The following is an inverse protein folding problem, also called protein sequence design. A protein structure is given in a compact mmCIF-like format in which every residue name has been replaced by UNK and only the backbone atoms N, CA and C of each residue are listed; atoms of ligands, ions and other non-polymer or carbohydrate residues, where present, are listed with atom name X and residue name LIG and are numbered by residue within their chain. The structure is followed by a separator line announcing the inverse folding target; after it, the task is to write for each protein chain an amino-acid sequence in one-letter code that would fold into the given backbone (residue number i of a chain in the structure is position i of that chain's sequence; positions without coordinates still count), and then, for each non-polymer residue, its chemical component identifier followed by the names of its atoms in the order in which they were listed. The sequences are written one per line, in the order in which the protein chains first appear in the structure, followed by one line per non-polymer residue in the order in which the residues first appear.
data_IF_632144120289
#
_entry.id   IF_632144120289
#
_cell.length_a   1.000
_cell.length_b   1.000
_cell.length_c   1.000
_cell.angle_alpha   90.00
_cell.angle_beta   90.00
_cell.angle_gamma   90.00
#
_symmetry.space_group_name_H-M   'P 1'
#
loop_
_entity.id
_entity.type
_entity.pdbx_description
1 polymer ?
#
# COMPACT_ATOMS: atom_id res chain seq x y z
N UNK A 1 8.61 -18.70 5.79
CA UNK A 1 9.49 -17.39 6.79
C UNK A 1 9.85 -16.30 4.76
N UNK A 2 10.38 -16.84 3.68
CA UNK A 2 10.05 -16.49 2.96
C UNK A 2 9.26 -15.62 1.79
N UNK A 3 7.80 -15.85 2.23
CA UNK A 3 6.88 -15.17 1.94
C UNK A 3 6.56 -13.37 2.70
N UNK A 4 7.21 -13.49 3.64
CA UNK A 4 6.81 -12.09 4.58
C UNK A 4 8.57 -11.26 4.06
N UNK A 5 9.18 -11.81 3.67
CA UNK A 5 10.71 -10.75 3.79
C UNK A 5 10.97 -10.02 2.43
N UNK A 6 9.79 -10.63 1.55
CA UNK A 6 9.18 -10.33 -0.20
C UNK A 6 8.36 -8.84 0.07
N UNK A 7 7.57 -8.63 1.37
CA UNK A 7 6.90 -7.73 1.36
C UNK A 7 7.70 -6.17 1.68
N UNK A 8 8.55 -6.44 2.24
CA UNK A 8 9.33 -5.05 2.59
C UNK A 8 9.78 -4.28 1.28
N UNK A 9 10.23 -4.89 0.06
CA UNK A 9 10.73 -4.65 -0.48
C UNK A 9 9.97 -3.57 -1.72
N UNK A 10 8.47 -4.25 -1.56
CA UNK A 10 7.38 -3.94 -2.08
C UNK A 10 6.96 -2.45 -1.90
N UNK A 11 6.62 -2.15 -0.08
CA UNK A 11 6.06 -1.19 -0.07
C UNK A 11 7.72 -0.26 -0.04
N UNK A 12 8.15 0.14 -1.10
CA UNK A 12 8.97 1.22 -1.15
C UNK A 12 9.07 2.27 -0.22
N UNK A 13 10.10 2.04 0.44
CA UNK A 13 9.95 3.78 1.76
C UNK A 13 9.36 4.72 0.69
N UNK A 14 7.97 5.54 1.79
CA UNK A 14 7.59 6.96 0.82
C UNK A 14 7.97 7.64 0.70
N UNK A 15 9.40 7.74 0.60
CA UNK A 15 10.70 8.64 0.28
C UNK A 15 11.13 8.58 -1.59
N UNK A 16 10.89 7.40 -1.51
CA UNK A 16 11.63 7.17 -3.17
C UNK A 16 10.35 7.23 -4.18
N UNK A 17 8.75 7.69 -3.58
CA UNK A 17 7.63 7.74 -4.36
C UNK A 17 7.29 9.23 -5.16
N UNK A 18 6.97 9.21 -6.18
CA UNK A 18 6.62 10.33 -6.50
C UNK A 18 5.84 11.18 -5.74
N UNK A 19 5.92 12.70 -6.02
CA UNK A 19 5.66 13.79 -4.87
C UNK A 19 3.79 13.85 -4.74
N UNK A 20 2.85 13.27 -6.36
CA UNK A 20 2.07 12.81 -5.97
C UNK A 20 1.08 11.98 -4.94
N UNK A 21 1.93 10.62 -5.52
CA UNK A 21 1.84 9.69 -4.84
C UNK A 21 2.07 9.42 -2.98
N UNK A 22 3.18 10.49 -2.65
CA UNK A 22 3.32 10.73 -1.46
C UNK A 22 1.97 11.22 -1.17
N UNK A 23 1.51 12.09 -1.26
CA UNK A 23 0.60 13.44 -0.96
C UNK A 23 -0.69 12.07 -1.00
N UNK A 24 -1.23 11.54 -2.08
CA UNK A 24 -2.17 10.83 -2.22
C UNK A 24 -2.13 10.02 -1.05
N UNK A 25 -1.24 9.00 -0.82
CA UNK A 25 -1.12 8.57 0.12
C UNK A 25 -1.13 8.60 1.51
N UNK A 26 -0.73 10.30 1.79
CA UNK A 26 -0.78 10.87 3.12
C UNK A 26 -2.66 11.61 3.32
N UNK A 27 -3.16 11.84 2.63
CA UNK A 27 -4.34 11.73 2.10
C UNK A 27 -5.37 10.55 2.30
N UNK A 28 -5.27 9.48 1.60
CA UNK A 28 -6.12 8.04 1.94
C UNK A 28 -5.61 7.42 3.13
N UNK A 29 -4.12 7.60 3.65
CA UNK A 29 -3.97 6.80 4.76
C UNK A 29 -3.02 7.82 5.39
N UNK A 30 -3.41 7.88 6.85
CA UNK A 30 -2.37 8.25 7.85
C UNK A 30 -1.16 7.93 7.95
N UNK A 31 0.10 8.72 7.22
CA UNK A 31 1.42 8.56 6.88
C UNK A 31 2.40 7.76 8.23
N UNK A 32 1.44 8.66 9.45
CA UNK A 32 2.34 7.78 10.65
C UNK A 32 1.96 6.88 10.97
N UNK A 33 0.62 6.45 10.82
CA UNK A 33 0.28 4.91 11.04
C UNK A 33 0.83 3.74 10.48
N UNK A 34 0.95 4.55 8.88
CA UNK A 34 1.60 3.73 7.82
C UNK A 34 3.41 3.30 8.43
N UNK A 35 3.62 4.14 8.43
CA UNK A 35 5.09 4.08 9.06
C UNK A 35 5.30 3.57 10.61
N UNK A 36 4.76 3.81 11.52
CA UNK A 36 4.47 2.41 12.78
C UNK A 36 4.18 1.28 12.40
N UNK A 37 3.29 1.04 11.37
CA UNK A 37 3.21 -0.77 10.85
C UNK A 37 4.22 -1.05 10.45
N UNK A 38 5.27 -0.35 9.32
CA UNK A 38 6.47 -0.80 8.58
C UNK A 38 7.63 -1.05 9.96
N UNK A 39 7.44 0.04 10.76
CA UNK A 39 8.83 0.14 12.10
C UNK A 39 8.41 -1.01 12.72
N UNK A 40 7.43 -1.33 13.29
CA UNK A 40 7.08 -2.67 13.62
C UNK A 40 7.21 -4.25 13.37
N UNK A 41 7.43 -3.95 11.56
CA UNK A 41 7.48 -5.33 10.94
C UNK A 41 9.18 -5.38 10.89
N UNK A 42 9.94 -4.43 11.18
CA UNK A 42 11.31 -3.95 10.84
C UNK A 42 12.00 -5.05 12.01
N UNK A 43 11.61 -3.98 13.43
CA UNK A 43 11.54 -4.38 14.52
C UNK A 43 11.89 -6.17 14.81
N UNK A 44 9.85 -6.61 14.21
CA UNK A 44 9.79 -8.01 14.43
C UNK A 44 11.10 -8.84 13.47
N UNK A 45 11.48 -8.41 12.40
CA UNK A 45 12.58 -9.36 11.52
C UNK A 45 13.73 -9.18 12.10
N UNK A 46 14.73 -8.39 12.89
CA UNK A 46 15.65 -8.28 13.43
C UNK A 46 15.45 -8.74 14.54
N UNK A 47 14.22 -8.88 15.65
CA UNK A 47 14.15 -9.74 16.87
C UNK A 47 13.93 -11.50 16.21
N UNK A 48 13.50 -11.77 15.11
CA UNK A 48 13.59 -12.68 14.98
C UNK A 48 15.00 -13.37 14.29
N UNK A 49 15.73 -12.71 13.92
CA UNK A 49 17.16 -12.52 13.28
C UNK A 49 18.52 -12.42 14.40
N UNK A 50 18.08 -12.37 15.73
CA UNK A 50 18.98 -12.02 17.11
C UNK A 50 18.47 -13.61 17.65
N UNK A 51 17.18 -14.22 17.67
CA UNK A 51 16.84 -15.48 17.80
C UNK A 51 17.07 -16.40 17.43
N UNK A 52 17.05 -16.16 15.89
CA UNK A 52 18.30 -17.10 14.90
C UNK A 52 19.79 -17.40 15.85
N UNK A 53 20.40 -16.50 15.78
CA UNK A 53 21.60 -16.23 15.89
C UNK A 53 22.10 -17.16 17.34
N UNK A 54 21.43 -16.63 18.44
CA UNK A 54 21.07 -17.21 19.63
C UNK A 54 21.31 -18.78 19.53
N UNK A 55 20.26 -19.10 18.72
CA UNK A 55 19.73 -20.40 18.75
C UNK A 55 20.87 -21.20 18.10
N UNK A 56 21.09 -20.89 16.94
CA UNK A 56 22.34 -21.55 16.20
C UNK A 56 23.46 -21.88 16.71
N UNK A 57 23.63 -20.68 18.24
CA UNK A 57 25.19 -20.48 18.60
C UNK A 57 24.87 -21.60 19.60
N UNK A 58 23.82 -21.44 20.60
CA UNK A 58 23.66 -22.64 21.66
C UNK A 58 23.34 -24.47 20.68
N UNK A 59 22.67 -24.41 19.91
CA UNK A 59 22.77 -26.21 19.04
C UNK A 59 24.49 -25.94 19.00
N UNK A 60 25.65 -25.47 18.88
CA UNK A 60 26.53 -25.89 18.76
C UNK A 60 27.27 -26.78 19.72
N UNK A 61 26.72 -26.63 20.96
CA UNK A 61 27.09 -27.12 22.20
C UNK A 61 26.30 -28.63 22.85
N UNK A 62 25.59 -29.01 21.48
CA UNK A 62 24.39 -29.88 22.27
C UNK A 62 24.99 -31.11 22.33
N UNK A 63 24.58 -31.98 23.28
CA UNK A 63 25.74 -32.52 23.51
C UNK A 63 24.54 -34.06 23.35
N UNK A 64 23.16 -34.10 23.04
CA UNK A 64 22.56 -34.71 22.91
C UNK A 64 21.23 -34.63 21.77
N UNK A 65 20.82 -35.67 20.62
CA UNK A 65 19.79 -35.58 19.72
C UNK A 65 18.70 -34.79 20.38
N UNK A 66 18.13 -35.28 21.72
CA UNK A 66 17.10 -34.71 22.84
C UNK A 66 17.21 -33.38 22.50
N UNK A 67 18.39 -32.88 23.74
CA UNK A 67 18.43 -31.49 23.51
C UNK A 67 18.72 -30.75 22.19
N UNK A 68 19.27 -31.10 21.43
CA UNK A 68 19.24 -30.44 19.91
C UNK A 68 17.67 -30.35 19.11
N UNK A 69 16.86 -31.13 19.35
CA UNK A 69 15.88 -31.12 19.20
C UNK A 69 14.56 -30.32 19.81
N UNK A 70 14.50 -30.44 21.51
CA UNK A 70 14.06 -29.11 22.43
C UNK A 70 14.61 -27.70 21.89
N UNK A 71 15.46 -27.59 21.56
CA UNK A 71 16.34 -26.33 21.26
C UNK A 71 15.84 -25.73 19.58
N UNK A 72 15.64 -26.60 19.06
CA UNK A 72 14.54 -26.08 17.93
C UNK A 72 13.20 -25.80 17.65
N UNK A 73 12.64 -26.90 18.40
CA UNK A 73 11.30 -26.14 18.92
C UNK A 73 10.91 -25.06 19.72
N UNK A 74 12.38 -25.11 20.86
CA UNK A 74 12.12 -23.48 21.69
C UNK A 74 12.15 -22.18 20.37
N UNK A 75 13.32 -22.33 19.56
CA UNK A 75 13.52 -21.24 18.81
C UNK A 75 12.19 -21.11 18.05
N UNK A 76 11.92 -22.16 16.97
CA UNK A 76 10.67 -21.99 16.38
C UNK A 76 9.51 -21.58 17.16
N UNK A 77 9.12 -21.84 18.50
CA UNK A 77 8.48 -21.44 18.92
C UNK A 77 8.64 -19.93 19.02
N UNK A 78 9.55 -19.18 19.75
CA UNK A 78 9.75 -17.86 19.94
C UNK A 78 9.56 -17.15 18.74
N UNK A 79 10.02 -17.12 18.11
CA UNK A 79 9.54 -17.28 15.81
C UNK A 79 8.31 -16.96 15.86
N UNK A 80 7.26 -17.67 15.94
CA UNK A 80 6.03 -17.93 16.11
C UNK A 80 5.54 -16.49 16.99
N UNK A 81 5.71 -16.97 18.00
CA UNK A 81 5.35 -15.55 18.73
C UNK A 81 5.48 -14.54 18.47
N UNK A 82 6.83 -14.08 18.13
CA UNK A 82 6.89 -13.19 17.65
C UNK A 82 6.19 -13.04 16.26
N UNK A 83 5.72 -13.52 15.49
CA UNK A 83 4.94 -13.17 14.59
C UNK A 83 3.27 -12.49 14.48
N UNK A 84 3.00 -13.51 15.54
CA UNK A 84 1.98 -14.01 16.00
C UNK A 84 1.16 -12.86 17.05
N UNK A 85 2.22 -11.75 17.18
CA UNK A 85 1.78 -10.60 18.39
C UNK A 85 2.15 -9.72 17.36
N UNK A 86 2.19 -9.94 15.79
CA UNK A 86 2.41 -8.54 14.77
C UNK A 86 1.29 -8.86 13.92
N UNK A 87 0.22 -9.39 14.24
CA UNK A 87 -1.29 -9.79 13.13
C UNK A 87 -1.72 -8.55 13.03
N UNK A 88 -2.20 -7.73 14.14
CA UNK A 88 -2.87 -6.28 13.67
C UNK A 88 -2.31 -5.34 12.88
N UNK A 89 -0.53 -5.61 12.67
CA UNK A 89 0.00 -4.74 11.52
C UNK A 89 0.08 -4.86 10.16
N UNK A 90 0.52 -6.76 10.37
CA UNK A 90 0.07 -6.90 8.91
C UNK A 90 -1.62 -7.38 8.32
N UNK A 91 -2.48 -7.22 9.17
CA UNK A 91 -3.97 -6.81 8.50
C UNK A 91 -3.87 -5.96 7.74
N UNK A 92 -3.64 -4.81 8.96
CA UNK A 92 -3.51 -3.25 8.10
C UNK A 92 -2.75 -2.99 6.42
N UNK A 93 -1.53 -3.68 6.90
CA UNK A 93 -0.91 -3.50 5.55
C UNK A 93 -1.16 -4.52 4.46
N UNK A 94 -1.96 -5.48 4.98
CA UNK A 94 -3.41 -6.42 3.64
C UNK A 94 -4.41 -5.53 3.12
N UNK A 95 -4.94 -4.82 3.84
CA UNK A 95 -5.91 -3.90 3.71
C UNK A 95 -5.41 -2.81 3.16
N UNK A 96 -4.12 -2.30 3.15
CA UNK A 96 -3.46 -1.22 2.73
C UNK A 96 -3.21 -1.26 1.17
N UNK A 97 -2.68 -2.90 0.87
CA UNK A 97 -2.31 -3.50 -0.16
C UNK A 97 -3.53 -3.78 -1.24
N UNK A 98 -4.90 -4.23 -0.63
CA UNK A 98 -5.72 -4.32 -1.40
C UNK A 98 -6.41 -3.26 -2.05
N UNK A 99 -6.39 -2.31 -1.10
CA UNK A 99 -7.00 -1.14 -1.42
C UNK A 99 -6.03 0.07 -2.64
N UNK A 100 -4.72 -0.17 -2.43
CA UNK A 100 -3.91 -0.05 -3.57
C UNK A 100 -3.91 -0.51 -4.94
N UNK A 101 -4.10 -1.82 -5.19
CA UNK A 101 -4.21 -2.52 -6.08
C UNK A 101 -5.43 -2.04 -7.19
N UNK A 102 -6.39 -1.36 -6.43
CA UNK A 102 -7.75 -1.12 -6.99
C UNK A 102 -7.30 0.42 -7.55
N UNK A 103 -5.74 1.58 -7.52
CA UNK A 103 -6.38 2.63 -7.73
C UNK A 103 -5.76 2.57 -9.65
N UNK A 104 -6.46 3.50 -10.15
CA UNK A 104 -6.02 3.48 -11.74
C UNK A 104 -4.33 3.63 -11.41
N UNK A 105 -3.75 3.21 -11.98
CA UNK A 105 -1.87 3.71 -12.39
C UNK A 105 -2.37 5.03 -13.16
N UNK A 106 -1.63 6.22 -12.65
CA UNK A 106 -1.51 7.65 -12.95
C UNK A 106 -0.01 8.22 -13.16
N UNK A 107 0.23 8.73 -14.49
CA UNK A 107 1.32 8.79 -14.67
C UNK A 107 1.48 10.70 -14.57
N UNK A 108 2.52 10.65 -13.37
CA UNK A 108 2.49 12.13 -13.01
C UNK A 108 3.32 12.91 -14.22
N UNK A 109 4.44 12.33 -14.82
CA UNK A 109 4.87 13.31 -16.25
C UNK A 109 4.40 13.12 -17.61
N UNK A 110 2.90 12.55 -17.61
CA UNK A 110 2.20 12.47 -18.74
C UNK A 110 1.28 13.60 -18.90
N UNK A 111 1.06 14.18 -20.18
CA UNK A 111 0.24 15.34 -20.14
C UNK A 111 -1.47 15.01 -19.49
N UNK A 112 -1.44 15.78 -18.64
CA UNK A 112 -2.74 15.57 -17.69
C UNK A 112 -3.93 16.77 -18.22
N UNK A 113 -5.15 16.68 -18.26
CA UNK A 113 -6.30 17.74 -18.47
C UNK A 113 -6.74 17.46 -17.10
N UNK A 114 -6.51 18.34 -16.10
CA UNK A 114 -7.89 18.15 -15.01
C UNK A 114 -8.93 18.88 -15.39
N UNK A 115 -10.25 18.50 -14.77
CA UNK A 115 -11.63 18.56 -14.64
C UNK A 115 -12.02 18.96 -13.48
N UNK A 116 -11.85 20.22 -12.88
CA UNK A 116 -12.38 20.95 -11.54
C UNK A 116 -13.57 21.55 -11.63
N UNK A 117 -14.47 20.88 -10.70
CA UNK A 117 -15.78 21.90 -10.47
C UNK A 117 -16.88 21.25 -9.24
N UNK A 118 -17.52 22.16 -8.99
CA UNK A 118 -18.26 21.55 -8.12
C UNK A 118 -19.58 19.84 -7.78
N UNK A 119 -19.61 19.39 -7.18
CA UNK A 119 -20.04 18.16 -7.26
C UNK A 119 -21.85 18.35 -8.63
N UNK A 120 -22.21 17.35 -9.15
CA UNK A 120 -23.51 17.20 -9.99
C UNK A 120 -23.37 18.31 -11.14
N UNK A 121 -22.40 18.73 -11.65
CA UNK A 121 -21.92 19.96 -12.65
C UNK A 121 -21.99 19.06 -13.97
N UNK A 122 -22.37 17.83 -13.71
CA UNK A 122 -21.57 17.32 -15.26
C UNK A 122 -20.38 16.74 -15.76
N UNK A 123 -19.63 16.52 -14.89
CA UNK A 123 -18.23 16.26 -14.79
C UNK A 123 -17.73 14.94 -15.59
N UNK A 124 -18.29 13.69 -15.19
CA UNK A 124 -18.30 12.47 -15.42
C UNK A 124 -18.96 12.13 -16.57
N UNK A 125 -20.25 12.88 -17.21
CA UNK A 125 -20.83 12.89 -18.20
C UNK A 125 -19.81 13.33 -19.35
N UNK A 126 -19.10 14.40 -19.47
CA UNK A 126 -18.18 15.09 -20.30
C UNK A 126 -16.48 14.14 -20.38
N UNK A 127 -16.09 13.32 -19.56
CA UNK A 127 -15.46 12.25 -19.60
C UNK A 127 -16.16 11.39 -19.93
N UNK A 128 -17.20 10.91 -19.94
CA UNK A 128 -17.87 9.34 -20.91
C UNK A 128 -18.02 10.11 -22.33
N UNK A 129 -17.77 10.79 -22.95
CA UNK A 129 -18.43 11.65 -24.55
C UNK A 129 -17.20 11.91 -24.97
N UNK A 130 -15.86 12.54 -24.13
CA UNK A 130 -14.53 13.03 -24.84
C UNK A 130 -13.47 11.41 -24.61
N UNK A 131 -13.48 10.61 -23.24
CA UNK A 131 -12.73 9.93 -23.22
C UNK A 131 -13.39 8.43 -23.49
N UNK A 132 -12.56 7.24 -23.32
CA UNK A 132 -13.26 6.07 -23.82
C UNK A 132 -13.81 5.13 -22.23
N UNK A 133 -13.51 6.12 -21.02
CA UNK A 133 -13.88 5.52 -19.94
C UNK A 133 -15.37 5.19 -19.98
N UNK A 134 -15.47 4.53 -18.92
CA UNK A 134 -17.18 4.19 -18.93
C UNK A 134 -17.18 4.61 -17.13
N UNK A 135 -17.59 5.65 -17.39
CA UNK A 135 -17.27 5.71 -15.93
C UNK A 135 -19.15 6.09 -15.37
N UNK A 136 -19.40 4.91 -14.26
CA UNK A 136 -21.07 5.36 -13.81
C UNK A 136 -21.15 6.78 -13.26
N UNK A 137 -22.18 7.56 -13.92
CA UNK A 137 -22.61 8.49 -13.45
C UNK A 137 -23.92 8.41 -12.32
N UNK A 138 -23.92 8.39 -11.25
CA UNK A 138 -24.57 8.48 -10.06
C UNK A 138 -24.80 9.88 -9.61
N UNK A 139 -26.63 10.08 -9.21
CA UNK A 139 -26.88 11.23 -8.90
C UNK A 139 -26.37 11.91 -7.29
N UNK A 140 -25.82 11.51 -6.64
CA UNK A 140 -25.69 12.04 -5.14
C UNK A 140 -24.23 12.46 -5.41
N UNK A 141 -24.27 13.73 -4.37
CA UNK A 141 -23.08 14.43 -4.41
C UNK A 141 -22.03 14.09 -3.00
N UNK A 142 -22.05 12.64 -3.75
CA UNK A 142 -20.71 11.81 -2.81
C UNK A 142 -19.83 10.92 -3.92
N UNK A 143 -20.34 11.01 -4.92
CA UNK A 143 -19.78 9.71 -5.98
C UNK A 143 -18.28 9.67 -6.70
N UNK A 144 -17.48 10.84 -6.14
CA UNK A 144 -16.50 10.29 -6.37
C UNK A 144 -15.61 10.55 -5.30
N UNK A 145 -15.93 9.74 -4.44
CA UNK A 145 -14.75 8.87 -3.25
C UNK A 145 -13.30 8.66 -3.99
N UNK A 146 -13.09 8.24 -5.57
CA UNK A 146 -11.77 7.65 -5.73
C UNK A 146 -11.72 8.74 -7.37
N UNK A 147 -10.22 8.85 -7.73
CA UNK A 147 -10.19 9.86 -8.72
C UNK A 147 -10.23 8.79 -9.54
N UNK A 148 -11.13 9.56 -11.11
CA UNK A 148 -11.32 8.82 -12.20
C UNK A 148 -10.61 9.25 -13.38
N UNK A 149 -9.94 8.58 -13.75
CA UNK A 149 -8.82 8.49 -14.87
C UNK A 149 -9.25 8.10 -16.28
N UNK A 150 -9.83 8.78 -17.31
CA UNK A 150 -10.15 8.74 -18.69
C UNK A 150 -9.20 8.87 -19.34
N UNK A 151 -8.84 8.23 -21.11
CA UNK A 151 -7.78 8.35 -21.65
C UNK A 151 -8.25 8.97 -23.48
N UNK A 152 -7.96 10.18 -23.76
CA UNK A 152 -7.83 10.46 -24.89
C UNK A 152 -6.91 10.58 -25.78
N UNK A 153 -7.07 10.07 -27.29
CA UNK A 153 -6.31 10.29 -28.30
C UNK A 153 -6.23 11.76 -28.64
N UNK A 154 -5.24 12.54 -29.51
CA UNK A 154 -5.86 13.89 -29.72
C UNK A 154 -4.21 14.63 -30.34
N UNK A 155 -4.52 15.08 -31.53
CA UNK A 155 -3.37 14.90 -32.49
C UNK A 155 -2.10 13.87 -32.25
N UNK A 156 -2.61 12.67 -32.17
CA UNK A 156 -1.81 11.61 -32.08
C UNK A 156 -1.05 11.49 -31.01
N UNK A 157 -1.29 12.31 -29.98
CA UNK A 157 -1.06 12.17 -28.46
C UNK A 157 -1.96 11.55 -27.58
N UNK A 158 -1.26 10.96 -26.45
CA UNK A 158 -2.45 10.28 -25.82
C UNK A 158 -2.22 11.09 -24.30
N UNK A 159 -3.76 11.77 -23.76
CA UNK A 159 -3.76 12.57 -22.54
C UNK A 159 -4.66 11.83 -22.06
N UNK A 160 -4.22 11.99 -20.56
CA UNK A 160 -4.86 11.52 -19.04
C UNK A 160 -5.67 12.87 -18.95
N UNK A 161 -7.24 12.34 -18.96
CA UNK A 161 -8.09 13.49 -18.40
C UNK A 161 -8.54 12.72 -16.89
N UNK A 162 -8.34 13.78 -16.01
CA UNK A 162 -8.90 13.62 -14.30
C UNK A 162 -9.75 14.15 -13.97
N UNK A 163 -10.81 13.45 -13.10
CA UNK A 163 -11.98 14.63 -12.10
C UNK A 163 -11.18 14.54 -11.27
N UNK A 164 -11.44 15.61 -10.72
CA UNK A 164 -11.49 16.05 -9.14
C UNK A 164 -12.48 16.95 -8.96
N UNK A 165 -13.19 16.63 -8.04
CA UNK A 165 -14.59 17.35 -6.93
C UNK A 165 -13.89 18.46 -6.06
N UNK A 166 -14.16 19.36 -6.21
CA UNK A 166 -14.08 20.49 -5.11
C UNK A 166 -15.56 20.23 -4.15
N UNK A 167 -15.50 19.49 -2.81
CA UNK A 167 -15.81 19.76 -2.50
C UNK A 167 -15.51 20.10 -0.68
N UNK A 168 -15.85 21.34 -0.65
CA UNK A 168 -15.24 22.40 0.50
C UNK A 168 -14.22 22.68 0.67
N UNK A 169 -13.94 23.99 -0.17
CA UNK A 169 -13.27 25.31 0.30
C UNK A 169 -14.00 26.03 0.16
N UNK A 170 -14.91 25.96 1.10
CA UNK A 170 -16.02 27.53 2.04
C UNK A 170 -16.04 27.05 3.12
#
# INVERSE_FOLDING_TARGET
MSKYITLLPIFSSSEDIHPFYADLMNVLYDKDHYKLALGQINIAKNLIDNVAKDYVRLMKYGDSLYRCKQLKRAALGRMCTIIKRQKQSLEYLEQVRQHLSRLPTIDPNTRTLLLCGYPNVGKSSFINKVTRADVEVQPYAFTTKSLFVGHMDYKYLRWQVRTVTILHFL
#
